data_IF_636667260433
#
_entry.id   IF_636667260433
#
_cell.length_a   1.000
_cell.length_b   1.000
_cell.length_c   1.000
_cell.angle_alpha   90.00
_cell.angle_beta   90.00
_cell.angle_gamma   90.00
#
_symmetry.space_group_name_H-M   'P 1'
#
loop_
_entity.id
_entity.type
_entity.pdbx_description
1 polymer ?
#
# COMPACT_ATOMS: atom_id res chain seq x y z
N UNK A 1 5.63 -3.67 -5.84
CA UNK A 1 6.73 -4.75 -6.85
C UNK A 1 8.08 -5.01 -7.12
N UNK A 2 8.80 -6.09 -7.68
CA UNK A 2 9.82 -6.14 -7.37
C UNK A 2 10.15 -7.30 -6.38
N UNK A 3 9.10 -7.23 -5.59
CA UNK A 3 9.03 -8.42 -4.21
C UNK A 3 7.83 -8.85 -4.07
N UNK A 4 7.23 -10.61 -3.42
CA UNK A 4 6.01 -10.74 -3.06
C UNK A 4 5.64 -9.91 -1.95
N UNK A 5 4.37 -9.67 -1.80
CA UNK A 5 3.60 -8.66 -0.65
C UNK A 5 2.41 -9.94 -0.11
N UNK A 6 2.67 -9.29 1.41
CA UNK A 6 1.12 -9.43 2.46
C UNK A 6 0.35 -8.86 2.06
N UNK A 7 -0.96 -9.33 2.34
CA UNK A 7 -2.06 -8.41 1.67
C UNK A 7 -2.99 -8.61 3.13
N UNK A 8 -3.71 -7.90 3.20
CA UNK A 8 -5.70 -7.95 3.73
C UNK A 8 -6.44 -7.10 3.63
N UNK A 9 -7.52 -6.72 4.12
CA UNK A 9 -8.76 -5.81 4.19
C UNK A 9 -7.96 -4.76 5.17
N UNK A 10 -8.18 -3.71 3.91
CA UNK A 10 -7.82 -2.36 4.90
C UNK A 10 -9.20 -1.98 6.23
N UNK A 11 -10.06 -2.31 5.90
CA UNK A 11 -11.14 -2.37 6.51
C UNK A 11 -11.63 -3.15 7.80
N UNK A 12 -11.05 -4.82 7.96
CA UNK A 12 -10.71 -5.07 8.86
C UNK A 12 -9.67 -5.24 9.72
N UNK A 13 -10.03 -4.77 11.35
CA UNK A 13 -8.87 -4.77 12.05
C UNK A 13 -7.64 -5.98 12.34
N UNK A 14 -8.96 -7.28 12.67
CA UNK A 14 -8.08 -8.02 12.92
C UNK A 14 -7.29 -8.57 11.86
N UNK A 15 -7.64 -8.46 10.62
CA UNK A 15 -6.87 -8.80 9.25
C UNK A 15 -5.50 -7.91 9.64
N UNK A 16 -5.58 -6.76 10.02
CA UNK A 16 -4.58 -5.75 10.03
C UNK A 16 -3.31 -5.99 11.61
N UNK A 17 -4.58 -6.68 12.39
CA UNK A 17 -3.09 -6.95 13.77
C UNK A 17 -2.94 -8.03 13.08
N UNK A 18 -3.31 -8.78 13.09
CA UNK A 18 -2.61 -10.78 12.42
C UNK A 18 -1.80 -10.02 11.35
N UNK A 19 -2.05 -9.15 10.68
CA UNK A 19 -0.32 -9.21 9.85
C UNK A 19 0.66 -8.30 10.14
N UNK A 20 0.20 -7.28 10.90
CA UNK A 20 1.03 -7.00 11.94
C UNK A 20 2.06 -7.54 12.39
N UNK A 21 1.24 -8.57 13.35
CA UNK A 21 1.95 -9.59 14.10
C UNK A 21 2.99 -10.33 13.34
N UNK A 22 2.35 -11.23 12.19
CA UNK A 22 2.99 -11.99 11.43
C UNK A 22 3.67 -11.42 11.31
N UNK A 23 4.29 -10.46 11.14
CA UNK A 23 5.42 -9.49 10.60
C UNK A 23 6.69 -9.12 11.57
N UNK A 24 6.02 -9.39 13.00
CA UNK A 24 6.94 -8.75 14.01
C UNK A 24 6.99 -7.21 13.62
N UNK A 25 6.23 -6.47 13.07
CA UNK A 25 6.30 -5.32 12.60
C UNK A 25 5.64 -4.39 14.31
N UNK A 26 6.48 -3.01 14.34
CA UNK A 26 5.80 -2.14 15.56
C UNK A 26 5.12 -1.62 14.21
N UNK A 27 3.22 -1.44 15.30
CA UNK A 27 2.02 -0.81 14.78
C UNK A 27 2.37 0.59 14.28
N UNK A 28 3.47 1.32 14.44
CA UNK A 28 3.64 2.63 14.67
C UNK A 28 4.18 2.85 13.19
N UNK A 29 4.62 2.31 12.49
CA UNK A 29 5.00 2.41 11.29
C UNK A 29 3.78 2.49 9.86
N UNK A 30 2.70 2.23 10.36
CA UNK A 30 1.61 2.18 9.28
C UNK A 30 1.97 1.12 8.29
N UNK A 31 0.76 0.94 7.16
CA UNK A 31 0.87 0.21 6.53
C UNK A 31 1.02 0.77 5.21
N UNK A 32 0.41 0.45 3.55
CA UNK A 32 0.32 1.32 2.99
C UNK A 32 -0.74 0.13 1.92
N UNK A 33 -1.88 1.32 1.69
CA UNK A 33 -2.96 0.96 1.12
C UNK A 33 -2.80 0.93 -0.36
N UNK A 34 -2.80 -0.22 -1.45
CA UNK A 34 -2.60 -0.37 -2.43
C UNK A 34 -4.01 -0.45 -3.26
N UNK A 35 -4.35 0.06 -4.22
CA UNK A 35 -5.65 -0.02 -5.62
C UNK A 35 -4.85 -0.52 -6.67
N UNK A 36 -6.20 -0.77 -7.53
CA UNK A 36 -5.54 -0.90 -9.26
C UNK A 36 -6.16 -0.10 -9.67
N UNK A 37 -7.44 1.15 -9.51
CA UNK A 37 -7.74 1.74 -9.80
C UNK A 37 -7.84 3.15 -8.95
N UNK A 38 -7.66 4.34 -9.42
CA UNK A 38 -7.75 5.54 -8.38
C UNK A 38 -9.26 5.62 -8.21
N UNK A 39 -10.35 4.92 -9.05
CA UNK A 39 -11.87 4.94 -9.21
C UNK A 39 -12.20 3.84 -7.52
N UNK A 40 -11.29 3.32 -7.17
CA UNK A 40 -11.46 2.12 -6.06
C UNK A 40 -10.94 3.33 -3.94
N UNK A 41 -10.52 4.45 -4.97
CA UNK A 41 -9.96 5.48 -3.54
C UNK A 41 -10.90 6.39 -3.17
N UNK A 42 -12.42 6.88 -3.61
CA UNK A 42 -13.23 8.22 -3.23
C UNK A 42 -13.00 8.51 -2.05
N UNK A 43 -13.37 7.32 -0.65
CA UNK A 43 -13.34 7.62 0.61
C UNK A 43 -12.46 7.89 1.22
N UNK A 44 -11.35 7.27 0.51
CA UNK A 44 -9.67 7.64 1.13
C UNK A 44 -9.24 9.12 0.50
N UNK A 45 -9.77 9.88 -0.39
CA UNK A 45 -9.23 10.96 -1.19
C UNK A 45 -9.90 12.22 -0.67
N UNK A 46 -11.23 11.70 -0.23
CA UNK A 46 -11.62 12.99 0.96
C UNK A 46 -11.49 14.28 0.76
N UNK A 47 -11.43 15.60 0.68
CA UNK A 47 -10.77 16.60 0.85
C UNK A 47 -9.59 16.63 0.38
N UNK A 48 -9.13 15.80 -0.31
CA UNK A 48 -7.72 16.69 -1.84
C UNK A 48 -8.39 17.25 -2.28
N UNK A 49 -7.51 18.31 -2.60
CA UNK A 49 -7.91 19.42 -3.61
C UNK A 49 -7.65 19.09 -5.14
N UNK A 50 -8.44 19.97 -6.11
CA UNK A 50 -8.11 19.97 -7.38
C UNK A 50 -6.86 19.45 -8.00
N UNK A 51 -6.05 20.16 -7.37
CA UNK A 51 -4.58 20.70 -7.68
C UNK A 51 -3.64 19.54 -7.46
N UNK A 52 -3.94 18.73 -6.60
CA UNK A 52 -3.32 17.79 -5.37
C UNK A 52 -3.94 16.26 -6.56
N UNK A 53 -4.93 16.57 -6.61
CA UNK A 53 -5.65 15.46 -7.84
C UNK A 53 -5.22 14.95 -8.53
N UNK A 54 -4.88 16.17 -9.68
CA UNK A 54 -4.38 16.49 -10.50
C UNK A 54 -2.81 15.90 -10.77
N UNK A 55 -2.31 15.68 -10.10
CA UNK A 55 -1.21 15.77 -9.25
C UNK A 55 -0.63 14.07 -9.27
N UNK A 56 -1.77 13.50 -8.49
CA UNK A 56 -1.99 12.18 -8.22
C UNK A 56 -2.19 11.61 -9.48
N UNK A 57 -3.45 12.13 -10.29
CA UNK A 57 -3.78 11.51 -11.39
C UNK A 57 -2.57 11.25 -12.33
N UNK A 58 -1.54 12.19 -12.60
CA UNK A 58 -0.52 12.08 -13.34
C UNK A 58 0.36 10.88 -13.20
N UNK A 59 0.45 10.80 -12.23
CA UNK A 59 1.32 9.54 -11.51
C UNK A 59 1.15 8.49 -11.30
N UNK A 60 -0.25 8.46 -11.06
CA UNK A 60 -1.64 6.99 -11.12
C UNK A 60 -1.66 6.24 -12.25
N UNK A 61 -1.75 5.21 -12.62
CA UNK A 61 -1.61 4.12 -11.88
C UNK A 61 0.53 3.72 -12.70
N UNK A 62 0.75 3.10 -11.31
CA UNK A 62 2.09 3.32 -11.72
C UNK A 62 3.32 3.12 -9.96
N UNK A 63 4.34 2.83 -9.78
CA UNK A 63 5.45 2.47 -8.89
C UNK A 63 5.22 3.94 -7.61
N UNK A 64 4.82 4.93 -7.74
CA UNK A 64 4.59 6.04 -7.02
C UNK A 64 3.42 5.95 -5.41
N UNK A 65 3.98 5.98 -4.33
CA UNK A 65 3.72 6.13 -3.19
C UNK A 65 3.38 7.39 -2.82
N UNK A 66 1.91 7.61 -2.29
CA UNK A 66 1.94 9.42 -2.11
C UNK A 66 1.63 9.21 -0.53
N UNK A 67 2.25 10.04 -0.10
CA UNK A 67 1.88 10.07 1.82
C UNK A 67 0.58 11.23 1.75
N UNK A 68 -0.41 11.10 1.95
CA UNK A 68 -1.31 11.83 1.74
C UNK A 68 -2.09 12.27 2.95
N UNK A 69 -2.73 13.85 3.15
CA UNK A 69 -3.34 13.86 4.46
C UNK A 69 -4.37 12.67 4.67
N UNK A 70 -4.61 11.88 6.25
CA UNK A 70 -5.64 11.30 6.38
C UNK A 70 -6.76 11.97 6.99
N UNK A 71 -8.11 11.72 6.44
CA UNK A 71 -9.31 12.39 6.57
C UNK A 71 -10.07 11.56 7.71
N UNK A 72 -9.14 10.98 8.56
CA UNK A 72 -9.91 9.91 9.75
C UNK A 72 -10.41 8.90 9.26
N UNK A 73 -10.71 8.45 8.00
CA UNK A 73 -10.88 7.15 7.48
C UNK A 73 -10.24 5.75 7.79
N UNK A 74 -8.71 5.95 7.85
CA UNK A 74 -7.62 5.02 7.95
C UNK A 74 -7.60 4.63 9.35
N UNK A 75 -7.76 3.26 9.58
CA UNK A 75 -7.71 2.60 10.86
C UNK A 75 -6.57 3.23 11.57
N UNK A 76 -6.31 3.12 12.83
CA UNK A 76 -5.11 3.07 13.25
C UNK A 76 -3.82 2.49 13.35
N UNK A 77 -4.37 1.15 13.14
CA UNK A 77 -3.04 -0.18 12.49
C UNK A 77 -2.43 -0.06 11.18
N UNK A 78 -3.50 1.02 10.18
CA UNK A 78 -3.17 1.16 8.79
C UNK A 78 -2.28 2.34 8.95
N UNK A 79 -2.25 2.86 9.38
CA UNK A 79 -1.73 4.65 9.51
C UNK A 79 -0.59 4.73 10.13
N UNK A 80 -0.57 3.47 11.25
CA UNK A 80 0.10 4.01 12.37
C UNK A 80 0.46 5.37 13.08
N UNK A 81 1.56 5.62 13.17
CA UNK A 81 1.82 7.52 14.16
C UNK A 81 1.53 8.47 13.55
N UNK A 82 1.00 8.24 12.19
CA UNK A 82 1.23 9.31 11.24
C UNK A 82 0.32 9.79 11.51
N UNK A 83 0.26 11.52 10.30
CA UNK A 83 -1.02 12.12 9.91
C UNK A 83 -1.23 11.96 8.63
N UNK A 84 -0.53 10.79 8.09
CA UNK A 84 -0.93 10.41 6.51
C UNK A 84 -0.69 9.11 6.40
N UNK A 85 -1.49 8.95 5.37
CA UNK A 85 -2.03 7.53 4.80
C UNK A 85 -0.84 7.22 3.24
N UNK A 86 -0.31 6.39 3.66
CA UNK A 86 0.82 5.39 2.67
C UNK A 86 -0.26 4.73 1.28
N UNK A 87 -0.43 5.99 -0.21
CA UNK A 87 -0.93 5.09 -0.97
C UNK A 87 -1.05 4.75 -2.22
N UNK A 88 -0.96 3.99 -2.75
CA UNK A 88 -0.64 3.95 -4.24
C UNK A 88 -1.47 3.07 -5.53
N UNK A 89 -1.56 3.09 -6.28
CA UNK A 89 -2.73 2.80 -7.42
C UNK A 89 -1.33 1.98 -8.42
N UNK A 90 -1.98 0.85 -8.28
CA UNK A 90 -0.77 0.23 -8.96
C UNK A 90 -1.01 -0.30 -10.54
N UNK A 91 0.16 -0.76 -11.66
CA UNK A 91 0.36 -0.31 -12.80
C UNK A 91 0.23 -2.10 -12.91
N UNK A 92 0.64 -2.62 -12.13
CA UNK A 92 1.14 -4.04 -11.78
C UNK A 92 -0.58 -5.09 -12.49
N UNK A 93 -0.84 -5.98 -12.97
CA UNK A 93 -1.98 -6.56 -13.71
C UNK A 93 -2.26 -7.59 -12.42
N UNK A 94 -1.15 -7.83 -11.75
CA UNK A 94 -1.87 -8.99 -10.48
C UNK A 94 -2.84 -8.34 -9.46
N UNK A 95 -2.11 -7.04 -9.74
CA UNK A 95 -2.50 -6.03 -7.80
C UNK A 95 -4.18 -5.26 -8.80
N UNK A 96 -4.05 -5.62 -9.70
CA UNK A 96 -5.42 -4.64 -10.64
C UNK A 96 -6.50 -5.61 -10.82
N UNK A 97 -6.08 -7.13 -10.90
CA UNK A 97 -6.86 -7.68 -10.66
C UNK A 97 -7.49 -8.43 -9.48
N UNK A 98 -6.76 -8.40 -8.25
CA UNK A 98 -7.01 -8.44 -7.10
C UNK A 98 -7.82 -7.27 -6.72
N UNK A 99 -7.33 -6.18 -6.64
CA UNK A 99 -8.48 -5.03 -6.27
C UNK A 99 -9.17 -5.36 -6.79
N UNK A 100 -9.93 -5.29 -8.39
CA UNK A 100 -11.47 -5.83 -9.09
C UNK A 100 -11.46 -6.83 -8.44
N UNK A 101 -11.55 -8.03 -7.81
CA UNK A 101 -11.91 -9.07 -7.61
C UNK A 101 -12.51 -8.76 -6.52
N UNK A 102 -11.70 -8.05 -5.45
CA UNK A 102 -12.02 -8.09 -3.95
C UNK A 102 -12.87 -6.75 -4.05
N UNK A 103 -12.96 -5.70 -4.93
CA UNK A 103 -14.39 -4.45 -5.19
C UNK A 103 -13.49 -2.76 -4.60
N UNK A 104 -12.44 -3.19 -4.23
CA UNK A 104 -11.82 -2.22 -3.70
C UNK A 104 -10.56 -2.18 -3.14
N UNK A 105 -9.55 -0.86 -2.46
CA UNK A 105 -8.18 -1.48 -2.18
C UNK A 105 -7.87 -2.37 -1.45
N UNK A 106 -6.86 -2.70 -1.42
CA UNK A 106 -6.31 -3.74 -0.48
C UNK A 106 -5.13 -3.05 0.40
N UNK A 107 -4.68 -3.48 2.01
CA UNK A 107 -3.21 -3.27 2.32
C UNK A 107 -2.03 -3.91 1.72
N UNK A 108 -1.20 -3.63 1.59
CA UNK A 108 0.16 -4.24 1.27
C UNK A 108 1.33 -3.78 1.98
N UNK A 109 1.45 -4.72 1.93
CA UNK A 109 3.71 -4.36 2.62
C UNK A 109 4.03 -6.14 2.16
N UNK A 110 5.51 -5.13 2.11
CA UNK A 110 6.57 -7.16 1.75
C UNK A 110 6.40 -7.97 2.33
N UNK A 111 6.49 -9.31 1.40
CA UNK A 111 6.65 -11.18 2.03
C UNK A 111 8.07 -10.77 2.91
N UNK A 112 8.14 -10.61 4.28
CA UNK A 112 9.11 -10.85 5.08
C UNK A 112 9.01 -10.09 6.51
N UNK A 113 9.63 -11.30 7.52
CA UNK A 113 9.57 -10.45 9.18
C UNK A 113 10.39 -8.73 9.33
N UNK A 114 10.26 -8.48 10.12
CA UNK A 114 10.66 -6.94 10.54
C UNK A 114 12.20 -7.76 10.49
N UNK A 115 13.25 -7.03 9.88
CA UNK A 115 14.69 -6.88 9.70
C UNK A 115 15.19 -7.59 8.97
N UNK A 116 14.19 -8.77 8.19
CA UNK A 116 14.68 -10.14 7.15
C UNK A 116 14.35 -9.57 5.64
N UNK A 117 15.54 -10.15 4.57
CA UNK A 117 15.04 -9.56 3.18
C UNK A 117 13.57 -9.84 2.62
N UNK A 118 12.65 -9.22 2.07
CA UNK A 118 11.77 -9.77 1.33
C UNK A 118 12.04 -10.93 0.90
N UNK A 119 10.77 -12.08 0.57
CA UNK A 119 10.60 -13.27 -0.17
C UNK A 119 10.54 -12.91 -1.52
N UNK A 120 11.45 -13.69 -2.70
CA UNK A 120 11.91 -13.34 -4.13
C UNK A 120 10.51 -13.96 -4.69
N UNK A 121 10.54 -15.98 -4.45
CA UNK A 121 9.34 -16.53 -4.77
C UNK A 121 8.31 -17.16 -3.96
N UNK A 122 7.19 -17.55 -4.11
CA UNK A 122 6.43 -18.14 -3.67
C UNK A 122 6.44 -19.51 -2.75
N UNK A 123 7.57 -19.77 -2.97
CA UNK A 123 8.33 -21.33 -2.22
C UNK A 123 8.74 -20.22 -1.09
N UNK A 124 9.70 -19.48 -0.73
CA UNK A 124 9.83 -18.82 0.35
C UNK A 124 9.00 -18.17 1.10
N UNK A 125 8.09 -17.67 0.65
CA UNK A 125 6.67 -16.65 1.04
C UNK A 125 6.01 -18.22 2.06
N UNK A 126 5.78 -18.92 1.46
CA UNK A 126 5.21 -20.71 2.05
C UNK A 126 6.25 -21.50 3.32
N UNK A 127 7.26 -21.28 2.76
CA UNK A 127 8.21 -21.55 3.81
C UNK A 127 8.39 -20.51 5.29
N UNK A 128 8.33 -19.61 5.02
CA UNK A 128 8.17 -18.35 5.78
C UNK A 128 7.03 -18.28 7.05
N UNK A 129 5.85 -18.25 6.31
CA UNK A 129 4.91 -18.00 6.35
C UNK A 129 3.55 -19.40 6.95
N UNK A 130 3.78 -20.02 5.85
CA UNK A 130 3.16 -21.00 5.78
C UNK A 130 1.78 -21.40 5.91
N UNK A 131 1.10 -21.69 7.16
CA UNK A 131 -0.64 -22.01 7.53
C UNK A 131 -1.20 -20.75 7.73
N UNK A 132 0.12 -19.93 8.42
CA UNK A 132 -0.49 -18.66 8.50
C UNK A 132 -0.91 -17.14 7.99
N UNK A 133 -1.08 -18.01 6.27
CA UNK A 133 -1.74 -17.38 5.29
C UNK A 133 -3.11 -18.33 4.82
N UNK A 134 -4.09 -17.35 4.21
CA UNK A 134 -4.88 -17.82 4.01
C UNK A 134 -4.85 -18.21 2.55
N UNK A 135 -4.57 -17.45 1.91
CA UNK A 135 -3.91 -18.29 0.50
C UNK A 135 -3.07 -17.30 -0.31
N UNK A 136 -2.32 -17.96 -0.97
CA UNK A 136 -1.22 -17.67 -1.78
C UNK A 136 -1.01 -17.38 -3.54
N UNK A 137 -1.67 -15.62 -3.95
CA UNK A 137 -1.80 -16.05 -5.08
C UNK A 137 -0.43 -16.30 -6.07
N UNK A 138 -0.60 -16.98 -7.21
CA UNK A 138 0.59 -17.11 -7.52
C UNK A 138 -0.14 -16.82 -9.88
N UNK A 139 0.65 -16.30 -10.32
CA UNK A 139 0.39 -16.47 -11.54
C UNK A 139 1.47 -17.24 -12.48
N UNK A 140 0.50 -18.28 -13.35
CA UNK A 140 1.55 -19.27 -13.67
C UNK A 140 2.00 -18.38 -14.79
N UNK A 141 3.60 -18.34 -15.66
CA UNK A 141 4.65 -17.36 -16.15
C UNK A 141 5.16 -16.29 -15.27
N UNK A 142 4.63 -15.57 -14.49
CA UNK A 142 5.17 -14.64 -13.37
C UNK A 142 6.33 -15.31 -12.46
N UNK A 143 7.37 -14.32 -13.48
CA UNK A 143 9.07 -15.77 -12.85
C UNK A 143 9.42 -14.43 -11.84
N UNK A 144 9.88 -15.04 -10.88
CA UNK A 144 10.53 -14.76 -9.98
C UNK A 144 10.79 -12.99 -9.79
N UNK A 145 10.68 -11.91 -8.54
CA UNK A 145 10.54 -10.95 -8.85
C UNK A 145 12.16 -10.20 -9.12
N UNK A 146 13.26 -10.59 -9.44
CA UNK A 146 14.50 -10.66 -10.15
C UNK A 146 14.61 -10.21 -11.29
N UNK A 147 13.34 -10.30 -12.51
CA UNK A 147 13.02 -10.87 -13.95
C UNK A 147 11.45 -9.24 -14.08
N UNK A 148 11.28 -8.90 -12.31
CA UNK A 148 10.12 -7.93 -13.14
C UNK A 148 10.07 -6.63 -14.24
N UNK A 149 9.56 -6.56 -14.89
CA UNK A 149 9.91 -5.25 -15.79
C UNK A 149 9.28 -4.24 -15.43
N UNK A 150 9.09 -4.09 -13.87
CA UNK A 150 8.00 -2.88 -12.95
C UNK A 150 9.05 -2.45 -12.69
N UNK A 151 8.71 -1.02 -12.60
CA UNK A 151 9.78 -0.01 -11.83
C UNK A 151 9.88 -0.23 -10.19
N UNK A 152 11.03 0.28 -9.86
CA UNK A 152 11.06 0.14 -8.13
C UNK A 152 9.98 1.41 -7.79
N UNK A 153 9.54 1.48 -6.72
CA UNK A 153 8.74 1.73 -6.05
C UNK A 153 8.92 3.39 -5.61
N UNK A 154 8.38 4.42 -5.92
CA UNK A 154 8.82 5.27 -4.79
C UNK A 154 7.48 6.43 -4.17
N UNK A 155 8.27 6.69 -2.80
CA UNK A 155 7.65 7.50 -1.95
C UNK A 155 7.60 8.92 -2.39
N UNK A 156 6.23 9.37 -2.57
CA UNK A 156 6.00 11.07 -2.86
C UNK A 156 5.44 11.39 -1.44
N UNK A 157 6.09 12.33 -1.08
CA UNK A 157 5.37 13.34 -0.05
C UNK A 157 4.76 14.32 -0.38
N UNK A 158 3.48 14.37 0.12
CA UNK A 158 2.54 15.88 0.35
C UNK A 158 3.09 16.57 0.86
N UNK A 159 3.08 18.04 -0.55
CA UNK A 159 3.49 19.37 -0.18
C UNK A 159 3.05 20.32 1.16
N UNK A 160 3.90 20.52 2.09
CA UNK A 160 3.40 20.91 2.99
C UNK A 160 2.34 21.93 2.76
N UNK A 161 1.65 22.61 3.50
CA UNK A 161 0.33 23.28 2.86
C UNK A 161 1.28 24.79 3.03
N UNK A 162 1.15 25.79 2.36
CA UNK A 162 1.93 26.86 1.78
C UNK A 162 1.57 27.59 3.99
N UNK A 163 2.77 28.16 4.39
CA UNK A 163 2.56 28.33 6.04
C UNK A 163 1.69 29.80 5.31
N UNK A 164 0.64 29.69 6.59
CA UNK A 164 0.26 30.96 6.58
C UNK A 164 0.77 31.75 7.13
N UNK A 165 0.96 32.74 6.18
CA UNK A 165 1.40 34.11 6.50
C UNK A 165 0.80 34.92 7.77
N UNK A 166 1.31 35.42 8.27
CA UNK A 166 0.42 36.05 9.72
C UNK A 166 -0.18 37.30 9.00
N UNK A 167 -1.40 37.99 9.08
CA UNK A 167 -2.04 38.90 8.83
C UNK A 167 -1.51 39.61 9.01
N UNK A 168 -0.77 40.50 8.02
CA UNK A 168 0.14 42.06 8.30
C UNK A 168 -0.89 43.08 9.30
N UNK A 169 -0.09 43.56 10.24
CA UNK A 169 -0.53 44.39 10.77
C UNK A 169 -0.19 45.47 10.24
#
# INVERSE_FOLDING_TARGET
EGVWGLGCDPDDERALSALIALKGRASEKGLILIAGDIRQLPAWLEGIDDDAMARLAASWPGPNTWLIPDNGRAAPLLRGSHSTLAVRVSDHPLVQALCAAWGGPLVSTSANRAGEPPAMSASQVRDTFGESLDAVVEVPGYVDAMASPFPRSAICRWPAPPSAQPPFT
#
